data_IF_238020798397
#
_entry.id   IF_238020798397
#
_cell.length_a   1.000
_cell.length_b   1.000
_cell.length_c   1.000
_cell.angle_alpha   90.00
_cell.angle_beta   90.00
_cell.angle_gamma   90.00
#
_symmetry.space_group_name_H-M   'P 1'
#
loop_
_entity.id
_entity.type
_entity.pdbx_description
1 polymer ?
#
# COMPACT_ATOMS: atom_id res chain seq x y z
N UNK A 1 72.23 50.62 7.08
CA UNK A 1 70.57 49.66 7.16
C UNK A 1 69.92 49.62 6.69
N UNK A 2 69.94 49.08 5.01
CA UNK A 2 69.65 48.45 3.64
C UNK A 2 69.72 46.69 3.39
N UNK A 3 70.60 46.45 4.32
CA UNK A 3 70.72 44.70 3.88
C UNK A 3 70.09 43.73 5.22
N UNK A 4 69.35 44.22 5.84
CA UNK A 4 68.49 43.58 6.85
C UNK A 4 67.15 43.57 6.35
N UNK A 5 66.54 45.01 5.69
CA UNK A 5 65.38 45.06 5.05
C UNK A 5 65.82 43.74 4.19
N UNK A 6 66.32 44.05 3.23
CA UNK A 6 66.88 43.15 2.12
C UNK A 6 66.48 41.17 2.50
N UNK A 7 67.22 40.52 3.76
CA UNK A 7 67.02 39.56 4.09
C UNK A 7 65.79 39.07 4.56
N UNK A 8 64.93 40.17 5.33
CA UNK A 8 63.51 40.18 6.09
C UNK A 8 62.82 39.84 4.46
N UNK A 9 62.33 40.49 3.61
CA UNK A 9 62.28 40.61 2.50
C UNK A 9 62.43 38.95 1.79
N UNK A 10 63.60 38.48 1.51
CA UNK A 10 63.66 37.40 0.98
C UNK A 10 63.44 36.21 2.17
N UNK A 11 63.28 36.26 3.66
CA UNK A 11 62.90 35.43 4.63
C UNK A 11 61.58 35.24 4.02
N UNK A 12 60.65 36.21 3.98
CA UNK A 12 59.39 35.97 4.00
C UNK A 12 58.54 35.55 2.56
N UNK A 13 60.12 35.93 1.64
CA UNK A 13 59.31 35.46 -0.07
C UNK A 13 60.02 33.72 0.31
N UNK A 14 60.67 33.29 1.19
CA UNK A 14 60.79 32.10 1.34
C UNK A 14 59.74 31.22 1.92
N UNK A 15 59.85 31.91 2.95
CA UNK A 15 58.77 31.09 3.52
C UNK A 15 57.13 30.82 2.78
N UNK A 16 56.29 32.24 2.27
CA UNK A 16 55.52 32.31 1.71
C UNK A 16 55.76 31.44 -0.08
N UNK A 17 56.76 31.26 -0.15
CA UNK A 17 57.01 29.93 -1.49
C UNK A 17 56.90 28.32 -1.19
N UNK A 18 57.14 28.57 0.35
CA UNK A 18 57.15 27.31 0.95
C UNK A 18 55.32 26.84 1.42
N UNK A 19 55.07 28.11 2.08
CA UNK A 19 53.20 27.48 2.37
C UNK A 19 52.34 27.18 0.84
N UNK A 20 53.04 27.71 -0.06
CA UNK A 20 52.29 27.93 -1.59
C UNK A 20 52.45 26.40 -2.09
N UNK A 21 53.93 25.96 -2.08
CA UNK A 21 54.25 24.77 -2.20
C UNK A 21 54.06 23.95 -2.06
N UNK A 22 53.31 24.26 -0.57
CA UNK A 22 52.56 23.35 0.00
C UNK A 22 51.16 22.82 -0.28
N UNK A 23 51.60 21.45 -1.36
CA UNK A 23 50.52 21.36 -1.83
C UNK A 23 49.03 20.62 -1.74
N UNK A 24 49.07 20.66 -0.27
CA UNK A 24 47.80 20.18 0.42
C UNK A 24 46.97 20.53 0.30
N UNK A 25 46.39 21.79 0.16
CA UNK A 25 45.11 22.04 -0.27
C UNK A 25 44.45 22.18 -1.03
N UNK A 26 45.32 22.71 -2.26
CA UNK A 26 45.06 22.20 -3.54
C UNK A 26 44.58 20.88 -4.29
N UNK A 27 45.60 19.75 -3.65
CA UNK A 27 45.25 18.70 -3.88
C UNK A 27 44.49 17.67 -2.54
N UNK A 28 43.95 18.43 -1.85
CA UNK A 28 42.36 17.44 -1.15
C UNK A 28 41.47 18.56 -1.71
N UNK A 29 41.36 19.19 -2.62
CA UNK A 29 40.16 19.67 -3.10
C UNK A 29 40.29 18.94 -4.13
N UNK A 30 41.10 18.59 -5.08
CA UNK A 30 40.78 18.15 -6.29
C UNK A 30 41.06 16.57 -6.30
N UNK A 31 41.99 16.35 -5.10
CA UNK A 31 41.61 14.94 -4.90
C UNK A 31 39.97 14.22 -4.54
N UNK A 32 39.31 15.41 -3.28
CA UNK A 32 37.86 15.43 -3.23
C UNK A 32 36.97 15.33 -4.45
N UNK A 33 37.14 16.25 -5.53
CA UNK A 33 36.48 16.29 -6.65
C UNK A 33 36.83 14.97 -7.53
N UNK A 34 37.71 14.46 -7.44
CA UNK A 34 37.97 13.51 -8.55
C UNK A 34 37.35 12.20 -7.88
N UNK A 35 37.20 11.93 -6.38
CA UNK A 35 36.38 10.84 -5.54
C UNK A 35 34.80 10.82 -5.91
N UNK A 36 34.29 12.48 -6.07
CA UNK A 36 33.12 12.49 -6.05
C UNK A 36 32.42 12.32 -7.85
N UNK A 37 32.94 13.01 -8.58
CA UNK A 37 33.39 12.33 -10.47
C UNK A 37 33.47 10.68 -10.41
N UNK A 38 34.18 10.06 -9.69
CA UNK A 38 34.40 8.58 -9.74
C UNK A 38 32.61 8.02 -9.19
N UNK A 39 32.74 8.36 -8.17
CA UNK A 39 31.20 8.11 -7.50
C UNK A 39 30.12 8.32 -8.42
N UNK A 40 29.63 9.67 -8.84
CA UNK A 40 28.89 10.33 -9.69
C UNK A 40 29.03 9.03 -11.05
N UNK A 41 29.95 8.80 -11.48
CA UNK A 41 29.76 7.95 -12.54
C UNK A 41 29.66 6.48 -12.16
N UNK A 42 29.90 6.25 -11.52
CA UNK A 42 29.20 4.57 -10.51
C UNK A 42 28.24 4.85 -10.41
N UNK A 43 27.10 6.11 -9.54
CA UNK A 43 25.89 6.21 -9.66
C UNK A 43 24.97 6.02 -11.00
N UNK A 44 26.11 6.69 -11.98
CA UNK A 44 25.19 6.81 -13.27
C UNK A 44 25.03 5.26 -14.53
N UNK A 45 25.93 4.65 -13.94
CA UNK A 45 26.13 3.54 -14.65
C UNK A 45 24.86 2.46 -13.90
N UNK A 46 25.16 2.76 -12.20
CA UNK A 46 23.61 1.49 -12.00
C UNK A 46 22.57 2.06 -12.36
N UNK A 47 22.40 3.48 -12.45
CA UNK A 47 21.01 3.84 -13.03
C UNK A 47 20.86 2.99 -14.50
N UNK A 48 21.81 3.40 -15.05
CA UNK A 48 21.53 2.78 -16.50
C UNK A 48 21.57 1.58 -16.76
N UNK A 49 21.83 0.17 -15.65
CA UNK A 49 21.90 -1.26 -15.50
C UNK A 49 20.29 -1.38 -14.67
N UNK A 50 19.93 -0.62 -14.45
CA UNK A 50 18.45 -0.45 -13.87
C UNK A 50 17.42 -0.31 -14.90
N UNK A 51 17.54 0.87 -15.21
CA UNK A 51 16.83 1.03 -16.54
C UNK A 51 16.85 0.26 -18.22
N UNK A 52 18.14 -0.24 -18.27
CA UNK A 52 18.62 -1.43 -19.56
C UNK A 52 17.64 -2.99 -18.66
N UNK A 53 17.55 -3.12 -17.85
CA UNK A 53 17.11 -4.14 -16.63
C UNK A 53 15.23 -3.82 -16.95
N UNK A 54 14.93 -3.06 -16.62
CA UNK A 54 13.42 -2.52 -16.93
C UNK A 54 12.70 -2.65 -18.06
N UNK A 55 14.17 -2.39 -19.34
CA UNK A 55 13.21 -2.13 -20.43
C UNK A 55 13.21 -4.00 -20.77
N UNK A 56 14.33 -4.53 -20.86
CA UNK A 56 14.19 -6.44 -21.07
C UNK A 56 13.07 -6.94 -20.37
N UNK A 57 12.16 -6.49 -18.33
CA UNK A 57 11.45 -7.06 -18.26
C UNK A 57 10.28 -6.55 -18.68
N UNK A 58 10.10 -5.53 -19.65
CA UNK A 58 9.02 -4.77 -20.58
C UNK A 58 8.93 -5.81 -21.73
N UNK A 59 10.06 -6.20 -21.92
CA UNK A 59 10.39 -7.14 -23.32
C UNK A 59 10.97 -6.31 -24.17
N UNK A 60 11.59 -5.17 -24.32
CA UNK A 60 12.29 -4.24 -24.75
C UNK A 60 13.53 -3.84 -24.75
N UNK A 61 14.35 -3.85 -26.25
CA UNK A 61 15.83 -4.13 -26.51
C UNK A 61 16.13 -5.54 -26.19
N UNK A 62 15.19 -6.70 -26.55
CA UNK A 62 15.92 -7.96 -26.56
C UNK A 62 17.02 -8.40 -27.30
N UNK A 63 17.15 -7.60 -28.52
CA UNK A 63 18.33 -8.07 -28.97
C UNK A 63 19.35 -7.60 -28.63
N UNK A 64 20.07 -7.33 -27.47
CA UNK A 64 21.36 -6.89 -26.36
C UNK A 64 21.23 -7.97 -26.03
N UNK A 65 20.69 -8.86 -25.85
CA UNK A 65 20.64 -10.20 -25.02
C UNK A 65 21.16 -11.38 -25.40
N UNK A 66 21.82 -12.45 -24.98
CA UNK A 66 22.58 -13.60 -25.46
C UNK A 66 21.65 -14.61 -24.94
N UNK A 67 21.44 -15.63 -25.87
CA UNK A 67 20.67 -16.85 -25.39
C UNK A 67 20.62 -17.01 -23.63
N UNK A 68 21.45 -17.27 -23.25
CA UNK A 68 21.77 -17.57 -21.59
C UNK A 68 21.08 -16.39 -20.85
N UNK A 69 21.17 -15.30 -21.16
CA UNK A 69 20.56 -13.64 -20.70
C UNK A 69 19.14 -14.16 -20.98
N UNK A 70 18.85 -14.27 -22.03
CA UNK A 70 17.26 -14.48 -22.84
C UNK A 70 16.85 -15.29 -21.88
N UNK A 71 17.47 -16.93 -21.73
CA UNK A 71 17.08 -17.56 -20.86
C UNK A 71 16.14 -17.24 -19.11
N UNK A 72 17.49 -16.78 -18.90
CA UNK A 72 16.99 -15.97 -17.47
C UNK A 72 16.44 -15.11 -17.15
N UNK A 73 16.10 -14.27 -18.21
CA UNK A 73 14.94 -13.14 -17.87
C UNK A 73 13.61 -14.01 -17.84
N UNK A 74 13.44 -14.66 -19.23
CA UNK A 74 12.16 -15.83 -19.07
C UNK A 74 11.87 -16.09 -17.64
N UNK A 75 12.80 -16.99 -17.29
CA UNK A 75 12.71 -17.65 -15.97
C UNK A 75 12.31 -16.66 -14.83
N UNK A 76 12.88 -15.37 -15.05
CA UNK A 76 12.55 -14.51 -14.33
C UNK A 76 11.00 -14.18 -13.97
N UNK A 77 10.81 -13.68 -15.24
CA UNK A 77 9.15 -13.19 -15.45
C UNK A 77 8.27 -14.66 -15.44
N UNK A 78 8.43 -15.45 -15.69
CA UNK A 78 7.55 -16.96 -14.93
C UNK A 78 7.66 -17.22 -14.04
N UNK A 79 8.45 -16.59 -13.04
CA UNK A 79 8.60 -16.87 -11.41
C UNK A 79 7.93 -15.68 -10.67
N UNK A 80 7.84 -14.27 -11.69
CA UNK A 80 7.09 -13.13 -11.43
C UNK A 80 5.67 -13.18 -11.13
N UNK A 81 5.05 -14.02 -12.22
CA UNK A 81 3.90 -14.50 -13.03
C UNK A 81 3.50 -15.23 -12.89
N UNK A 82 4.24 -16.25 -12.22
CA UNK A 82 3.18 -17.88 -11.22
C UNK A 82 3.05 -17.25 -9.47
N UNK A 83 3.86 -16.31 -9.19
CA UNK A 83 3.62 -15.44 -7.68
C UNK A 83 2.43 -14.31 -7.54
N UNK A 84 2.27 -13.69 -9.28
CA UNK A 84 0.63 -12.70 -9.30
C UNK A 84 -0.48 -13.14 -9.55
N UNK A 85 -0.11 -14.27 -10.04
CA UNK A 85 -1.13 -15.16 -10.43
C UNK A 85 -1.64 -16.27 -8.84
N UNK A 86 -0.78 -16.52 -8.60
CA UNK A 86 -0.71 -17.30 -6.85
C UNK A 86 -2.03 -16.39 -6.04
N UNK A 87 -1.39 -15.32 -5.90
CA UNK A 87 -2.16 -14.53 -4.91
C UNK A 87 -3.26 -13.57 -5.66
N UNK A 88 -3.79 -13.87 -6.64
CA UNK A 88 -4.37 -13.28 -7.17
C UNK A 88 -5.84 -13.80 -7.16
N UNK A 89 -5.45 -15.20 -7.30
CA UNK A 89 -5.90 -16.20 -7.33
C UNK A 89 -6.48 -16.72 -5.83
N UNK A 90 -5.94 -16.27 -4.98
CA UNK A 90 -5.79 -16.39 -3.50
C UNK A 90 -7.31 -15.27 -3.05
N UNK A 91 -6.95 -14.27 -3.45
CA UNK A 91 -7.34 -12.87 -3.27
C UNK A 91 -9.10 -12.83 -3.50
N UNK A 92 -9.08 -14.01 -5.09
CA UNK A 92 -10.64 -14.05 -5.83
C UNK A 92 -11.05 -14.71 -5.22
N UNK A 93 -10.49 -16.11 -4.54
CA UNK A 93 -11.45 -17.05 -3.88
C UNK A 93 -11.64 -16.41 -2.55
N UNK A 94 -11.05 -15.72 -1.46
CA UNK A 94 -11.83 -14.84 -0.66
C UNK A 94 -12.58 -14.10 -0.79
N UNK A 95 -12.59 -13.48 -1.82
CA UNK A 95 -13.55 -11.93 -2.14
C UNK A 95 -15.27 -13.34 -2.38
N UNK A 96 -15.27 -14.42 -3.04
CA UNK A 96 -16.39 -15.35 -3.54
C UNK A 96 -16.45 -15.99 -2.22
N UNK A 97 -15.89 -16.49 -1.31
CA UNK A 97 -15.92 -16.89 0.15
C UNK A 97 -16.80 -16.02 1.06
N UNK A 98 -16.53 -14.78 0.91
CA UNK A 98 -16.86 -13.70 1.91
C UNK A 98 -18.42 -12.77 1.03
N UNK A 99 -18.66 -13.11 -0.56
CA UNK A 99 -19.67 -13.13 -0.65
C UNK A 99 -20.87 -14.25 -0.80
N UNK A 100 -20.28 -15.31 -0.50
CA UNK A 100 -21.26 -16.46 -0.69
C UNK A 100 -21.71 -16.63 0.70
N UNK A 101 -20.99 -16.25 1.50
CA UNK A 101 -21.41 -16.13 3.31
C UNK A 101 -22.54 -14.83 3.50
N UNK A 102 -22.09 -14.03 3.03
CA UNK A 102 -23.02 -12.68 2.66
C UNK A 102 -24.48 -12.67 2.32
N UNK A 103 -24.42 -13.61 1.19
CA UNK A 103 -25.78 -14.24 0.55
C UNK A 103 -26.28 -15.05 1.79
N UNK A 104 -25.58 -16.24 1.96
CA UNK A 104 -26.23 -16.89 3.10
C UNK A 104 -27.16 -16.34 4.18
N UNK A 105 -26.29 -15.32 4.84
CA UNK A 105 -26.80 -14.79 6.13
C UNK A 105 -28.07 -13.98 5.87
N UNK A 106 -28.14 -12.79 4.23
CA UNK A 106 -28.86 -12.47 3.88
C UNK A 106 -30.18 -13.22 3.67
N UNK A 107 -30.12 -14.30 2.67
CA UNK A 107 -31.46 -15.14 2.56
C UNK A 107 -31.97 -15.96 3.71
N UNK A 108 -31.12 -16.27 5.05
CA UNK A 108 -31.75 -16.47 6.64
C UNK A 108 -32.26 -15.50 7.20
N UNK A 109 -31.88 -14.07 7.23
CA UNK A 109 -32.77 -12.90 7.61
C UNK A 109 -33.86 -13.11 6.57
N UNK A 110 -34.05 -12.86 5.36
CA UNK A 110 -35.08 -13.13 4.88
C UNK A 110 -36.03 -13.97 5.22
N UNK A 111 -36.04 -14.97 5.03
CA UNK A 111 -36.89 -16.39 5.81
C UNK A 111 -37.53 -15.90 7.50
N UNK A 112 -36.54 -15.10 7.95
CA UNK A 112 -36.80 -15.10 9.28
C UNK A 112 -38.12 -13.52 9.32
N UNK A 113 -37.72 -12.49 8.39
CA UNK A 113 -38.67 -11.68 7.82
C UNK A 113 -39.88 -11.94 7.65
N UNK A 114 -40.01 -13.48 6.53
CA UNK A 114 -41.32 -13.51 5.80
C UNK A 114 -42.10 -14.31 7.49
N UNK A 115 -41.22 -15.30 7.80
CA UNK A 115 -42.42 -15.84 8.69
C UNK A 115 -42.59 -15.06 10.18
N UNK A 116 -41.86 -13.81 10.33
CA UNK A 116 -42.63 -12.54 11.46
C UNK A 116 -43.91 -11.89 10.72
N UNK A 117 -43.89 -11.87 9.57
CA UNK A 117 -44.52 -11.12 8.47
C UNK A 117 -45.92 -12.22 8.61
N UNK A 118 -45.71 -13.47 8.26
CA UNK A 118 -46.60 -14.10 8.52
C UNK A 118 -47.47 -14.63 9.99
N UNK A 119 -46.85 -14.45 10.74
CA UNK A 119 -47.28 -14.46 12.32
C UNK A 119 -48.08 -13.35 12.01
N UNK A 120 -47.46 -12.12 11.68
CA UNK A 120 -48.46 -10.43 12.16
C UNK A 120 -49.83 -10.78 11.45
N UNK A 121 -49.76 -11.40 10.22
CA UNK A 121 -51.15 -11.31 9.12
C UNK A 121 -52.06 -12.24 10.24
N UNK A 122 -51.83 -13.31 10.19
CA UNK A 122 -52.08 -14.61 11.43
C UNK A 122 -52.87 -13.72 12.20
N UNK A 123 -52.29 -13.06 13.49
CA UNK A 123 -52.69 -12.59 14.34
C UNK A 123 -53.99 -11.10 14.14
N UNK A 124 -53.43 -10.40 12.88
CA UNK A 124 -54.43 -9.29 12.32
C UNK A 124 -56.07 -10.17 12.12
N UNK A 125 -55.77 -11.32 11.33
CA UNK A 125 -56.73 -12.40 10.75
C UNK A 125 -57.51 -12.63 11.79
N UNK A 126 -57.01 -13.45 13.20
CA UNK A 126 -57.28 -13.88 14.62
C UNK A 126 -58.70 -12.37 15.15
N UNK A 127 -57.49 -11.55 15.21
CA UNK A 127 -58.08 -9.98 15.76
C UNK A 127 -59.49 -9.86 14.71
N UNK A 128 -59.57 -9.97 13.52
CA UNK A 128 -60.74 -9.19 13.11
C UNK A 128 -62.04 -10.19 12.72
N UNK A 129 -61.14 -11.75 13.44
CA UNK A 129 -62.60 -13.01 13.72
C UNK A 129 -63.41 -12.72 14.61
N UNK A 130 -62.19 -12.23 15.91
CA UNK A 130 -62.97 -12.25 16.99
C UNK A 130 -63.95 -10.77 17.85
N UNK A 131 -65.17 -11.35 18.45
CA UNK A 131 -66.52 -10.12 18.33
C UNK A 131 -65.61 -9.36 19.43
N UNK A 132 -65.96 -7.72 18.94
CA UNK A 132 -65.73 -6.77 19.24
C UNK A 132 -65.40 -6.86 20.74
N UNK A 133 -66.43 -7.57 21.75
CA UNK A 133 -65.83 -7.48 23.21
C UNK A 133 -64.61 -8.24 23.62
N UNK A 134 -64.19 -9.42 22.65
CA UNK A 134 -63.13 -10.61 23.24
C UNK A 134 -61.62 -10.09 22.86
N UNK A 135 -61.84 -8.41 21.98
CA UNK A 135 -60.67 -7.79 21.50
C UNK A 135 -60.24 -6.71 22.50
N UNK A 136 -61.37 -5.96 23.68
CA UNK A 136 -60.91 -5.18 24.27
C UNK A 136 -60.05 -6.09 25.65
N UNK A 137 -60.97 -7.28 25.66
CA UNK A 137 -60.39 -7.91 26.96
C UNK A 137 -58.96 -8.17 26.75
N UNK A 138 -58.73 -8.75 25.71
CA UNK A 138 -57.38 -8.79 25.24
C UNK A 138 -56.11 -7.85 24.88
N UNK A 139 -56.89 -6.66 24.63
CA UNK A 139 -55.71 -5.63 25.04
C UNK A 139 -55.21 -5.19 25.56
N UNK A 140 -56.17 -5.03 26.75
CA UNK A 140 -56.41 -4.49 28.25
C UNK A 140 -55.18 -5.61 28.92
N UNK A 141 -54.89 -7.10 28.47
CA UNK A 141 -54.17 -7.88 29.30
C UNK A 141 -52.58 -7.34 28.62
N UNK A 142 -52.73 -6.87 27.46
CA UNK A 142 -50.99 -7.09 26.56
C UNK A 142 -50.94 -5.76 26.49
N UNK A 143 -51.08 -4.62 27.47
CA UNK A 143 -50.74 -3.43 27.35
C UNK A 143 -49.94 -3.34 28.69
N UNK A 144 -49.65 -4.77 29.27
CA UNK A 144 -48.47 -4.75 30.73
C UNK A 144 -47.57 -5.51 30.24
N UNK A 145 -47.24 -5.80 28.58
CA UNK A 145 -45.79 -6.72 28.64
C UNK A 145 -45.33 -6.11 27.53
N UNK A 146 -45.56 -5.20 26.58
CA UNK A 146 -44.81 -4.89 25.46
C UNK A 146 -44.25 -3.01 25.46
N UNK A 147 -42.81 -3.33 26.50
CA UNK A 147 -42.47 -2.11 25.67
C UNK A 147 -41.66 -1.46 24.27
N UNK A 148 -42.00 -0.41 23.87
CA UNK A 148 -42.09 0.01 22.60
C UNK A 148 -40.55 -0.08 22.24
N UNK A 149 -40.50 -0.57 20.68
CA UNK A 149 -39.29 -0.98 21.16
C UNK A 149 -38.72 0.55 19.60
N UNK A 150 -38.29 1.74 20.34
CA UNK A 150 -37.16 2.36 19.85
C UNK A 150 -36.14 2.49 19.41
N UNK A 151 -36.89 2.35 17.63
CA UNK A 151 -35.91 2.74 16.23
C UNK A 151 -34.73 3.60 16.26
N UNK A 152 -33.77 3.27 16.94
CA UNK A 152 -32.84 3.94 17.40
C UNK A 152 -31.75 3.28 15.60
N UNK A 153 -31.68 4.92 14.81
CA UNK A 153 -30.94 4.12 13.85
C UNK A 153 -29.55 4.60 14.06
N UNK A 154 -28.63 3.43 13.77
CA UNK A 154 -27.15 3.55 13.55
C UNK A 154 -27.07 2.72 12.49
N UNK A 155 -26.62 3.53 11.24
CA UNK A 155 -26.35 3.08 10.13
C UNK A 155 -24.35 3.31 10.47
N UNK A 156 -23.65 2.39 10.97
CA UNK A 156 -22.06 2.48 11.26
C UNK A 156 -21.61 1.20 10.14
N UNK A 157 -21.75 1.49 9.18
CA UNK A 157 -20.88 0.68 8.07
C UNK A 157 -19.43 0.06 8.39
N UNK A 158 -19.12 -0.92 9.23
CA UNK A 158 -17.73 -1.43 9.15
C UNK A 158 -17.40 -2.12 7.55
N UNK A 159 -16.21 -1.93 7.56
CA UNK A 159 -15.73 -2.94 6.50
C UNK A 159 -14.15 -3.53 7.06
N UNK A 160 -14.21 -4.67 7.10
CA UNK A 160 -12.96 -5.08 7.41
C UNK A 160 -11.31 -4.88 6.54
N UNK A 161 -10.46 -4.48 6.96
CA UNK A 161 -9.05 -4.85 6.50
C UNK A 161 -8.62 -6.01 5.35
#
# INVERSE_FOLDING_TARGET
MAGSRRITKSTIERYKKACNDGLGTSSIAQTNAQYYQRESTKLRQLIQNMQNANRHLLGEELNSLNIKEMKQLEGRIEQGLTRIRSKKHEMLVAEIEYSQKRVMELENESVCLQAKIEEIERLQQVNLNMSGSELNAIQALSCNFFTPIVVEGSTSYSQPK
#
